data_IF_835072341261
#
_entry.id   IF_835072341261
#
_cell.length_a   1.000
_cell.length_b   1.000
_cell.length_c   1.000
_cell.angle_alpha   90.00
_cell.angle_beta   90.00
_cell.angle_gamma   90.00
#
_symmetry.space_group_name_H-M   'P 1'
#
loop_
_entity.id
_entity.type
_entity.pdbx_description
1 polymer ?
#
# COMPACT_ATOMS: atom_id res chain seq x y z
N UNK A 1 -19.38 -52.16 -17.64
CA UNK A 1 -19.94 -51.59 -16.61
C UNK A 1 -19.05 -51.34 -15.45
N UNK A 2 -19.68 -50.00 -14.47
CA UNK A 2 -18.58 -49.60 -13.40
C UNK A 2 -17.89 -50.50 -12.40
N UNK A 3 -16.86 -49.20 -12.28
CA UNK A 3 -16.47 -49.01 -11.12
C UNK A 3 -14.53 -49.26 -10.76
N UNK A 4 -14.07 -47.76 -10.56
CA UNK A 4 -12.67 -47.88 -10.01
C UNK A 4 -12.38 -46.41 -9.88
N UNK A 5 -12.86 -46.40 -8.36
CA UNK A 5 -12.23 -45.22 -7.59
C UNK A 5 -11.00 -44.37 -8.10
N UNK A 6 -11.54 -43.38 -8.27
CA UNK A 6 -11.28 -41.95 -7.00
C UNK A 6 -9.69 -41.89 -6.68
N UNK A 7 -8.77 -41.47 -7.38
CA UNK A 7 -7.74 -40.61 -6.70
C UNK A 7 -7.27 -39.04 -7.76
N UNK A 8 -8.09 -37.91 -7.48
CA UNK A 8 -7.87 -36.53 -6.96
C UNK A 8 -7.50 -36.45 -6.15
N UNK A 9 -6.89 -37.10 -4.87
CA UNK A 9 -6.08 -36.04 -3.64
C UNK A 9 -5.40 -35.22 -4.64
N UNK A 10 -5.45 -34.38 -5.18
CA UNK A 10 -4.16 -32.65 -5.28
C UNK A 10 -4.80 -32.38 -3.74
N UNK A 11 -3.49 -32.35 -2.80
CA UNK A 11 -4.04 -31.63 -1.70
C UNK A 11 -4.37 -30.23 -1.71
N UNK A 12 -5.69 -29.64 -2.15
CA UNK A 12 -6.05 -27.92 -2.55
C UNK A 12 -5.12 -27.80 -0.93
N UNK A 13 -4.36 -27.13 -0.41
CA UNK A 13 -4.00 -25.48 0.71
C UNK A 13 -5.36 -25.27 0.25
N UNK A 14 -6.58 -24.35 1.25
CA UNK A 14 -7.23 -24.24 0.69
C UNK A 14 -7.64 -22.95 0.62
N UNK A 15 -7.53 -21.93 -0.09
CA UNK A 15 -7.78 -20.36 -0.28
C UNK A 15 -8.25 -19.68 0.84
N UNK A 16 -8.99 -20.97 2.07
CA UNK A 16 -9.22 -20.32 3.26
C UNK A 16 -8.04 -19.93 4.44
N UNK A 17 -7.17 -21.01 3.68
CA UNK A 17 -5.25 -20.51 4.84
C UNK A 17 -4.91 -19.05 4.20
N UNK A 18 -5.16 -18.72 2.90
CA UNK A 18 -4.73 -17.05 3.00
C UNK A 18 -5.31 -16.15 3.47
N UNK A 19 -6.69 -16.32 3.37
CA UNK A 19 -7.58 -15.45 4.05
C UNK A 19 -7.87 -15.36 5.27
N UNK A 20 -7.31 -16.08 6.25
CA UNK A 20 -7.02 -16.00 7.68
C UNK A 20 -5.63 -15.36 8.03
N UNK A 21 -4.71 -15.38 7.01
CA UNK A 21 -3.88 -14.53 7.25
C UNK A 21 -3.90 -12.82 6.96
N UNK A 22 -4.84 -12.73 5.81
CA UNK A 22 -5.25 -11.23 5.37
C UNK A 22 -6.30 -10.44 7.08
N UNK A 23 -6.38 -11.48 8.11
CA UNK A 23 -7.47 -11.38 8.94
C UNK A 23 -5.89 -10.60 10.23
N UNK A 24 -5.19 -10.77 10.35
CA UNK A 24 -3.82 -10.80 10.53
C UNK A 24 -2.84 -9.50 10.70
N UNK A 25 -3.45 -8.88 9.50
CA UNK A 25 -3.36 -7.40 8.94
C UNK A 25 -3.50 -6.65 9.83
N UNK A 26 -1.79 -6.00 10.67
CA UNK A 26 -2.74 -4.76 11.63
C UNK A 26 -3.14 -3.53 11.41
N UNK A 27 -2.87 -3.36 10.09
CA UNK A 27 -3.67 -2.13 9.61
C UNK A 27 -5.57 -2.34 9.07
N UNK A 28 -6.07 -3.68 9.50
CA UNK A 28 -7.48 -3.77 9.10
C UNK A 28 -7.93 -4.28 10.51
N UNK A 29 -7.41 -4.64 11.89
CA UNK A 29 -7.84 -5.05 13.15
C UNK A 29 -9.12 -3.99 13.81
N UNK A 30 -8.64 -2.75 12.69
CA UNK A 30 -10.53 -1.65 13.57
C UNK A 30 -11.49 -1.89 12.71
N UNK A 31 -11.61 -2.70 11.64
CA UNK A 31 -12.52 -3.09 10.38
C UNK A 31 -12.37 -2.01 9.30
N UNK A 32 -10.76 -1.62 9.29
CA UNK A 32 -10.51 -0.76 7.79
C UNK A 32 -10.89 -1.84 6.62
N UNK A 33 -11.07 -1.23 5.40
CA UNK A 33 -10.59 -2.07 4.42
C UNK A 33 -9.95 -1.35 3.34
N UNK A 34 -8.70 -2.38 3.04
CA UNK A 34 -8.57 -1.40 1.60
C UNK A 34 -9.09 -1.32 0.19
N UNK A 35 -9.10 -0.12 -0.04
CA UNK A 35 -9.82 0.08 -1.51
C UNK A 35 -9.16 0.46 -2.37
N UNK A 36 -7.19 0.21 -2.17
CA UNK A 36 -6.27 0.46 -3.41
C UNK A 36 -4.74 0.01 -2.83
N UNK A 37 -4.60 -0.85 -3.32
CA UNK A 37 -2.87 -1.45 -2.90
C UNK A 37 -1.96 -1.34 -4.09
N UNK A 38 -1.48 -0.45 -4.83
CA UNK A 38 -0.47 -0.17 -5.63
C UNK A 38 0.73 0.28 -5.04
N UNK A 39 1.99 -0.35 -5.97
CA UNK A 39 3.26 0.44 -6.41
C UNK A 39 3.54 1.70 -7.24
N UNK A 40 3.59 3.02 -6.71
CA UNK A 40 4.11 3.85 -7.21
C UNK A 40 5.74 4.64 -7.64
N UNK A 41 6.44 4.91 -8.42
CA UNK A 41 7.23 5.04 -8.76
C UNK A 41 7.25 6.72 -8.24
N UNK A 42 7.99 7.16 -7.05
CA UNK A 42 8.13 8.27 -7.00
C UNK A 42 9.17 9.09 -6.26
N UNK A 43 9.49 10.21 -6.22
CA UNK A 43 11.11 10.45 -5.61
C UNK A 43 10.84 10.77 -4.07
N UNK A 44 11.82 10.57 -3.35
CA UNK A 44 11.88 10.51 -2.14
C UNK A 44 13.16 11.48 -1.22
N UNK A 45 12.68 12.49 -0.80
CA UNK A 45 13.67 13.41 -0.21
C UNK A 45 13.82 13.47 1.26
N UNK A 46 15.47 13.11 1.58
CA UNK A 46 15.19 13.41 3.32
C UNK A 46 15.80 14.84 3.84
N UNK A 47 14.87 15.28 4.46
CA UNK A 47 15.64 17.03 4.70
C UNK A 47 17.44 15.99 5.72
N UNK A 48 18.11 17.10 5.36
CA UNK A 48 18.90 16.64 5.53
C UNK A 48 19.57 18.41 6.49
N UNK A 49 20.12 18.34 7.31
CA UNK A 49 19.99 19.93 8.56
C UNK A 49 20.97 20.79 7.75
N UNK A 50 21.89 20.08 6.91
CA UNK A 50 22.89 20.81 6.20
C UNK A 50 22.71 21.01 4.61
N UNK A 51 21.78 21.02 3.92
CA UNK A 51 21.51 20.82 2.14
C UNK A 51 20.10 21.56 2.02
N UNK A 52 19.95 22.40 1.57
CA UNK A 52 18.72 23.59 1.16
C UNK A 52 18.29 22.41 -0.34
N UNK A 53 19.21 22.13 -1.31
CA UNK A 53 19.32 21.29 -2.17
C UNK A 53 19.32 20.27 -2.54
N UNK A 54 18.28 19.01 -1.94
CA UNK A 54 18.42 18.10 -2.18
C UNK A 54 18.35 17.69 -4.04
N UNK A 55 19.30 17.67 -4.58
CA UNK A 55 18.72 16.75 -6.25
C UNK A 55 17.77 15.63 -6.36
N UNK A 56 16.86 16.10 -6.96
CA UNK A 56 15.60 14.67 -7.21
C UNK A 56 16.70 13.22 -7.01
N UNK A 57 16.69 12.45 -6.24
CA UNK A 57 16.79 10.85 -5.93
C UNK A 57 16.06 10.45 -7.13
N UNK A 58 16.54 9.62 -8.11
CA UNK A 58 15.58 8.32 -8.92
C UNK A 58 14.31 7.82 -8.54
N UNK A 59 13.39 8.28 -8.83
CA UNK A 59 12.14 7.76 -8.43
C UNK A 59 12.14 6.33 -8.07
N UNK A 60 11.55 6.19 -6.78
CA UNK A 60 11.52 4.68 -6.17
C UNK A 60 10.37 4.59 -6.53
N UNK A 61 10.40 2.50 -6.36
CA UNK A 61 8.98 1.84 -6.18
C UNK A 61 8.66 1.68 -4.76
N UNK A 62 7.46 2.58 -4.69
CA UNK A 62 6.59 2.66 -3.35
C UNK A 62 5.76 2.19 -3.12
N UNK A 63 4.63 1.39 -2.47
CA UNK A 63 3.50 0.58 -2.18
C UNK A 63 3.05 1.48 -1.52
N UNK A 64 1.73 2.08 -2.08
CA UNK A 64 0.24 3.10 -1.88
C UNK A 64 -0.67 1.84 -0.99
N UNK A 65 -1.11 2.36 -0.01
CA UNK A 65 -2.51 1.81 0.16
C UNK A 65 -3.03 3.09 0.28
N UNK A 66 -4.96 2.66 0.06
CA UNK A 66 -5.76 3.54 0.69
C UNK A 66 -6.67 2.77 1.84
N UNK A 67 -6.80 2.85 2.60
CA UNK A 67 -7.91 1.99 3.75
C UNK A 67 -9.03 3.57 3.98
N UNK A 68 -9.99 2.52 4.09
CA UNK A 68 -11.20 2.87 4.81
C UNK A 68 -11.78 2.42 5.90
N UNK A 69 -12.43 3.23 7.16
CA UNK A 69 -13.36 2.33 7.55
C UNK A 69 -14.91 3.21 7.33
N UNK A 70 -15.76 2.22 7.63
CA UNK A 70 -17.04 2.37 6.93
C UNK A 70 -18.09 2.43 8.34
N UNK A 71 -19.12 3.10 8.35
CA UNK A 71 -20.19 3.31 9.21
C UNK A 71 -21.56 2.92 8.49
N UNK A 72 -22.02 2.01 8.83
CA UNK A 72 -23.33 1.68 7.87
C UNK A 72 -22.94 2.28 6.08
N UNK A 73 -22.82 3.43 5.73
CA UNK A 73 -22.49 3.74 4.36
C UNK A 73 -21.81 5.20 4.76
N UNK A 74 -21.32 5.79 5.37
CA UNK A 74 -20.56 6.39 5.80
C UNK A 74 -18.87 6.88 5.92
N UNK A 75 -17.81 7.06 5.36
CA UNK A 75 -16.66 6.90 5.74
C UNK A 75 -16.69 8.05 6.89
N UNK A 76 -15.76 7.01 7.58
CA UNK A 76 -15.48 7.81 9.36
C UNK A 76 -13.99 7.84 9.18
N UNK A 77 -13.21 7.11 8.33
CA UNK A 77 -11.74 7.42 8.70
C UNK A 77 -11.24 7.29 7.23
N UNK A 78 -10.63 7.79 6.65
CA UNK A 78 -9.36 7.26 5.41
C UNK A 78 -8.50 7.44 5.90
N UNK A 79 -7.49 6.09 5.78
CA UNK A 79 -6.24 6.03 5.98
C UNK A 79 -5.27 5.59 4.88
N UNK A 80 -3.84 6.07 4.77
CA UNK A 80 -3.56 6.40 3.70
C UNK A 80 -1.87 5.53 3.86
N UNK A 81 -1.29 4.67 3.57
CA UNK A 81 -0.21 4.20 4.13
C UNK A 81 1.08 3.90 3.20
N UNK A 82 2.12 4.01 3.24
CA UNK A 82 2.97 4.05 2.20
C UNK A 82 4.21 3.54 3.08
N UNK A 83 4.55 2.91 1.83
CA UNK A 83 5.91 1.84 2.69
C UNK A 83 6.69 1.35 1.61
N UNK A 84 8.03 0.80 1.53
CA UNK A 84 8.79 0.65 1.06
C UNK A 84 9.26 -1.37 1.04
N UNK A 85 9.54 -1.60 -0.04
CA UNK A 85 9.85 -3.08 -0.29
C UNK A 85 11.57 -3.25 0.59
N UNK A 86 12.26 -2.01 0.11
CA UNK A 86 13.74 -2.06 0.25
C UNK A 86 14.27 -1.71 1.77
N UNK A 87 13.07 -1.19 2.62
CA UNK A 87 13.14 -0.80 3.64
C UNK A 87 11.98 -1.07 4.85
N UNK A 88 12.26 -2.49 5.51
CA UNK A 88 10.74 -2.75 6.42
C UNK A 88 10.39 -1.61 7.69
N UNK A 89 11.24 -0.48 8.31
CA UNK A 89 11.19 0.31 8.67
C UNK A 89 10.38 1.43 7.76
N UNK A 90 11.00 1.55 6.97
CA UNK A 90 10.18 2.45 5.88
C UNK A 90 8.31 2.53 6.21
N UNK A 91 7.80 2.69 6.56
CA UNK A 91 5.99 2.25 7.02
C UNK A 91 5.73 3.69 7.76
N UNK A 92 4.91 4.60 7.06
CA UNK A 92 3.99 5.93 7.17
C UNK A 92 2.72 6.04 6.76
N UNK A 93 2.17 6.40 7.74
CA UNK A 93 0.96 6.65 7.25
C UNK A 93 0.33 7.91 7.38
N UNK A 94 -0.85 8.87 6.95
CA UNK A 94 -1.98 9.51 6.71
C UNK A 94 -3.27 9.26 7.42
N UNK A 95 -3.77 10.03 8.17
CA UNK A 95 -5.26 9.49 9.22
C UNK A 95 -5.84 10.22 8.73
N UNK A 96 -7.05 10.39 8.26
CA UNK A 96 -7.86 11.76 8.14
C UNK A 96 -9.60 10.97 8.53
N UNK A 97 -10.07 11.74 9.44
CA UNK A 97 -11.02 11.35 9.94
C UNK A 97 -12.38 12.35 9.40
N UNK A 98 -13.56 12.34 9.52
CA UNK A 98 -14.63 13.05 9.12
C UNK A 98 -14.75 14.52 9.82
N UNK A 99 -13.99 14.93 11.58
CA UNK A 99 -13.53 16.00 11.95
C UNK A 99 -12.24 16.54 11.30
N UNK A 100 -11.25 16.07 11.59
CA UNK A 100 -10.32 16.25 11.16
C UNK A 100 -9.79 16.74 9.25
N UNK A 101 -10.73 16.14 8.43
CA UNK A 101 -10.96 16.75 7.26
C UNK A 101 -11.19 18.24 7.13
N UNK A 102 -11.87 18.69 7.80
CA UNK A 102 -12.05 19.98 8.05
C UNK A 102 -11.15 20.85 7.71
N UNK A 103 -9.96 20.46 8.43
CA UNK A 103 -8.61 21.62 8.23
C UNK A 103 -8.07 20.81 7.71
N UNK A 104 -8.03 19.81 6.91
CA UNK A 104 -7.61 19.52 5.56
C UNK A 104 -7.99 20.09 4.57
N UNK A 105 -9.24 20.12 4.12
CA UNK A 105 -9.71 20.80 3.39
C UNK A 105 -9.48 22.66 3.43
N UNK A 106 -9.31 22.87 4.48
CA UNK A 106 -8.89 24.11 4.36
C UNK A 106 -7.70 24.79 4.32
N UNK A 107 -6.97 24.13 4.70
CA UNK A 107 -5.09 24.27 4.63
C UNK A 107 -5.21 24.45 3.09
N UNK A 108 -5.97 23.16 2.26
CA UNK A 108 -4.99 23.11 0.93
C UNK A 108 -6.32 23.54 -0.30
N UNK A 109 -7.75 24.55 0.55
CA UNK A 109 -8.29 24.68 -0.40
C UNK A 109 -9.39 23.51 -0.88
N UNK A 110 -9.58 22.81 -0.50
CA UNK A 110 -10.46 21.50 -1.24
C UNK A 110 -11.74 21.81 -1.14
N UNK A 111 -12.21 21.30 -2.54
CA UNK A 111 -13.72 21.86 -2.59
C UNK A 111 -14.64 20.59 -2.52
N UNK A 112 -13.91 19.20 -2.22
CA UNK A 112 -15.06 17.96 -2.28
C UNK A 112 -15.36 17.51 -0.91
N UNK A 113 -16.32 17.05 -0.44
CA UNK A 113 -17.05 16.51 0.64
C UNK A 113 -15.67 15.27 0.71
N UNK A 114 -16.02 15.14 2.68
CA UNK A 114 -14.50 14.10 3.10
C UNK A 114 -15.12 12.69 2.25
N UNK A 115 -16.19 12.22 1.43
CA UNK A 115 -16.75 10.62 0.86
C UNK A 115 -15.81 10.86 -0.51
N UNK A 116 -15.71 11.60 -0.68
CA UNK A 116 -15.30 11.39 -2.38
C UNK A 116 -13.34 11.40 -2.06
N UNK A 117 -12.69 11.72 -0.64
CA UNK A 117 -11.23 11.80 -0.49
C UNK A 117 -10.43 11.24 -0.93
N UNK A 118 -11.20 9.91 -0.40
CA UNK A 118 -10.25 8.27 -1.00
C UNK A 118 -10.37 8.20 -2.61
N UNK A 119 -12.07 8.68 -2.95
CA UNK A 119 -11.59 8.11 -4.58
C UNK A 119 -10.85 9.32 -5.13
N UNK A 120 -10.61 10.64 -4.67
CA UNK A 120 -9.43 11.68 -5.59
C UNK A 120 -8.56 11.16 -5.28
N UNK A 121 -7.61 10.22 -4.05
CA UNK A 121 -6.26 10.37 -3.47
C UNK A 121 -5.93 8.85 -4.43
N UNK A 122 -7.11 7.73 -4.58
CA UNK A 122 -7.03 6.85 -5.66
C UNK A 122 -6.84 7.41 -7.43
N UNK A 123 -7.40 8.38 -7.68
CA UNK A 123 -7.34 8.42 -9.27
C UNK A 123 -5.98 9.58 -9.27
N UNK A 124 -5.41 10.04 -8.35
CA UNK A 124 -4.52 10.75 -8.37
C UNK A 124 -3.32 9.93 -8.26
N UNK A 125 -3.44 9.23 -7.61
CA UNK A 125 -2.38 7.78 -7.67
C UNK A 125 -2.20 7.21 -8.82
N UNK A 126 -3.65 6.71 -9.61
CA UNK A 126 -3.66 5.86 -10.75
C UNK A 126 -2.76 7.46 -11.87
N UNK A 127 -3.09 8.56 -11.92
CA UNK A 127 -2.17 9.20 -12.75
C UNK A 127 -0.95 9.30 -12.79
N UNK A 128 -0.03 9.16 -12.18
CA UNK A 128 1.27 8.58 -11.73
C UNK A 128 1.90 7.61 -12.40
N UNK A 129 0.59 6.95 -12.28
CA UNK A 129 1.27 5.40 -12.77
C UNK A 129 1.34 5.76 -14.28
N UNK A 130 -0.04 6.08 -14.94
CA UNK A 130 -0.47 6.01 -16.42
C UNK A 130 0.72 7.12 -17.16
N UNK A 131 0.70 8.22 -16.47
CA UNK A 131 1.09 9.82 -17.12
C UNK A 131 2.42 9.93 -16.13
N UNK A 132 3.82 9.02 -16.38
CA UNK A 132 4.74 9.43 -15.42
C UNK A 132 5.43 11.09 -15.82
N UNK A 133 5.22 11.24 -17.23
CA UNK A 133 5.19 12.45 -18.00
C UNK A 133 4.78 13.92 -17.01
N UNK A 134 3.52 13.48 -17.25
CA UNK A 134 2.56 15.14 -16.80
C UNK A 134 2.16 14.85 -15.01
N UNK A 135 2.40 13.87 -14.45
CA UNK A 135 2.27 13.59 -12.74
C UNK A 135 2.93 13.08 -12.36
N UNK A 136 3.58 13.57 -11.26
CA UNK A 136 4.75 12.71 -10.26
C UNK A 136 4.20 13.11 -9.05
N UNK A 137 5.11 12.48 -7.81
CA UNK A 137 5.02 12.68 -6.37
C UNK A 137 6.55 12.85 -5.85
N UNK A 138 6.52 13.43 -5.21
CA UNK A 138 7.71 14.01 -4.10
C UNK A 138 7.01 13.52 -2.31
N UNK A 139 7.75 12.45 -2.09
CA UNK A 139 7.66 12.25 -0.32
C UNK A 139 9.20 12.86 -0.12
N UNK A 140 8.40 13.86 1.21
CA UNK A 140 9.52 14.46 1.82
C UNK A 140 9.38 13.84 3.14
N UNK A 141 10.42 13.34 3.86
CA UNK A 141 10.77 12.95 5.48
C UNK A 141 11.73 13.80 6.09
N UNK A 142 10.92 14.67 6.85
CA UNK A 142 11.76 15.18 7.90
C UNK A 142 12.46 14.60 8.82
N UNK A 143 13.09 15.34 9.56
CA UNK A 143 14.02 14.72 10.85
C UNK A 143 13.08 14.40 12.51
N UNK A 144 11.74 15.13 12.34
CA UNK A 144 11.01 14.67 13.39
C UNK A 144 10.18 13.18 13.44
N UNK A 145 10.58 12.11 11.77
CA UNK A 145 9.28 11.74 12.06
C UNK A 145 7.81 11.90 11.29
N UNK A 146 7.91 13.03 11.04
CA UNK A 146 6.93 13.72 10.46
C UNK A 146 7.47 13.46 8.78
N UNK A 147 6.08 13.40 7.72
CA UNK A 147 6.42 13.45 5.84
C UNK A 147 5.10 13.93 5.67
N UNK A 148 5.64 14.45 4.12
CA UNK A 148 4.76 15.07 2.99
C UNK A 148 4.77 14.25 1.92
N UNK A 149 3.58 13.60 1.46
CA UNK A 149 3.70 13.55 -0.06
C UNK A 149 2.95 14.78 -1.04
N UNK A 150 3.63 15.10 -1.78
CA UNK A 150 3.52 15.98 -2.80
C UNK A 150 2.83 15.59 -3.82
N UNK A 151 1.85 15.35 -4.53
CA UNK A 151 1.57 15.32 -5.50
C UNK A 151 1.12 16.23 -6.82
N UNK A 152 1.81 16.76 -7.93
CA UNK A 152 2.51 17.46 -8.75
C UNK A 152 1.60 16.95 -10.09
N UNK A 153 1.30 18.25 -10.90
CA UNK A 153 1.33 18.06 -12.18
C UNK A 153 2.25 18.98 -13.20
N UNK A 154 3.06 18.51 -13.99
CA UNK A 154 3.65 19.07 -14.87
C UNK A 154 3.56 19.37 -16.35
N UNK A 155 2.95 20.90 -16.14
CA UNK A 155 2.33 21.01 -17.61
C UNK A 155 3.78 21.93 -18.75
N UNK A 156 2.98 22.28 -19.84
CA UNK A 156 4.10 22.43 -20.60
C UNK A 156 5.31 23.75 -20.16
N UNK A 157 4.57 24.28 -19.19
CA UNK A 157 5.69 25.76 -18.51
C UNK A 157 6.05 25.69 -17.28
N UNK A 158 5.41 24.95 -16.55
CA UNK A 158 5.58 24.89 -15.20
C UNK A 158 5.31 23.80 -14.47
N UNK A 159 5.84 23.42 -13.16
CA UNK A 159 4.92 22.32 -11.94
C UNK A 159 3.83 23.09 -11.34
N UNK A 160 2.50 22.37 -11.23
CA UNK A 160 1.50 22.83 -9.98
C UNK A 160 1.43 21.32 -9.45
N UNK A 161 1.33 22.72 -7.91
CA UNK A 161 1.20 21.31 -7.43
C UNK A 161 -0.77 20.87 -6.77
N UNK A 162 -0.50 19.87 -6.56
CA UNK A 162 -2.16 19.46 -7.30
C UNK A 162 -3.03 19.46 -5.19
N UNK A 163 -2.11 18.29 -4.50
CA UNK A 163 -2.51 17.94 -3.52
C UNK A 163 -1.39 17.26 -3.01
N UNK A 164 -1.21 17.39 -1.08
CA UNK A 164 -0.39 17.32 -0.22
C UNK A 164 -1.24 16.29 0.77
N UNK A 165 -0.50 15.48 1.33
CA UNK A 165 -0.86 14.69 2.43
C UNK A 165 0.48 14.49 3.62
N UNK A 166 0.28 14.71 4.23
CA UNK A 166 1.02 15.29 5.61
C UNK A 166 0.90 13.60 6.38
N UNK A 167 2.12 13.21 6.73
CA UNK A 167 2.22 11.57 7.09
C UNK A 167 2.97 11.92 8.14
N UNK A 168 3.10 10.60 8.87
CA UNK A 168 3.49 10.31 10.54
C UNK A 168 4.15 8.79 10.26
N UNK A 169 5.19 8.66 10.88
CA UNK A 169 6.03 7.28 11.15
C UNK A 169 5.24 6.53 11.84
N UNK A 170 4.85 5.40 11.49
CA UNK A 170 4.21 4.25 12.49
C UNK A 170 4.73 4.19 13.66
N UNK A 171 4.17 3.99 15.03
CA UNK A 171 4.25 3.36 16.46
C UNK A 171 5.45 1.93 16.31
N UNK A 172 6.45 1.85 16.69
CA UNK A 172 7.49 0.52 16.76
C UNK A 172 6.35 -0.12 16.73
N UNK A 173 5.14 -0.34 18.04
CA UNK A 173 4.90 -1.68 18.01
C UNK A 173 3.62 -2.32 17.35
N UNK A 174 3.27 -1.12 16.00
CA UNK A 174 2.74 -1.45 14.80
C UNK A 174 3.78 -2.15 13.96
N UNK A 175 4.23 -1.18 13.83
CA UNK A 175 5.54 -1.43 12.51
C UNK A 175 6.37 -2.89 12.94
N UNK A 176 6.43 -3.40 14.19
CA UNK A 176 6.61 -5.04 14.72
C UNK A 176 5.27 -5.69 13.88
N UNK A 177 4.41 -5.44 14.03
CA UNK A 177 2.82 -6.71 14.07
C UNK A 177 3.06 -6.74 11.90
N UNK A 178 3.29 -5.38 11.94
CA UNK A 178 3.22 -5.66 10.34
C UNK A 178 4.23 -6.18 9.50
N UNK A 179 5.72 -6.31 10.23
CA UNK A 179 7.08 -6.73 9.93
C UNK A 179 6.72 -8.27 9.66
N UNK A 180 6.24 -8.38 10.90
CA UNK A 180 5.50 -10.40 11.64
C UNK A 180 4.44 -10.62 10.75
N UNK A 181 3.73 -10.25 10.55
CA UNK A 181 2.58 -10.03 9.29
C UNK A 181 3.23 -10.22 7.86
N UNK A 182 4.15 -9.48 7.28
CA UNK A 182 4.49 -9.18 5.82
C UNK A 182 5.77 -10.90 5.88
N UNK A 183 6.25 -10.76 6.71
CA UNK A 183 7.14 -12.26 6.86
C UNK A 183 6.21 -13.48 7.11
N UNK A 184 5.11 -13.78 7.88
CA UNK A 184 4.16 -14.84 7.87
C UNK A 184 3.49 -14.66 6.37
N UNK A 185 3.07 -14.22 6.03
CA UNK A 185 2.47 -13.80 4.67
C UNK A 185 3.36 -14.38 3.31
N UNK A 186 4.82 -14.22 3.32
CA UNK A 186 5.96 -14.34 2.33
C UNK A 186 6.08 -15.80 2.81
N UNK A 187 6.18 -16.12 3.93
CA UNK A 187 7.09 -17.43 4.23
C UNK A 187 5.87 -18.56 3.83
N UNK A 188 4.49 -18.37 4.14
CA UNK A 188 3.35 -19.03 3.69
C UNK A 188 3.41 -18.80 2.21
N UNK A 189 3.49 -18.20 1.03
CA UNK A 189 3.77 -18.23 -0.59
C UNK A 189 4.27 -18.85 -0.62
N UNK A 190 6.12 -18.92 -0.28
CA UNK A 190 7.06 -19.96 -0.38
C UNK A 190 6.66 -21.04 -0.31
N UNK A 191 6.40 -21.35 0.68
CA UNK A 191 5.61 -22.94 0.71
C UNK A 191 4.76 -23.18 -0.28
N UNK A 192 3.58 -22.91 -0.39
CA UNK A 192 2.96 -23.20 -1.28
C UNK A 192 3.34 -23.51 -2.51
N UNK A 193 4.66 -22.02 -3.11
CA UNK A 193 5.04 -22.18 -4.41
C UNK A 193 5.95 -23.57 -4.25
N UNK A 194 6.93 -23.74 -3.54
CA UNK A 194 7.73 -24.75 -3.41
C UNK A 194 7.29 -26.48 -3.28
N UNK A 195 5.81 -26.65 -2.67
CA UNK A 195 4.98 -27.35 -2.92
C UNK A 195 4.01 -27.62 -4.45
N UNK A 196 3.81 -26.41 -4.92
CA UNK A 196 3.31 -26.69 -6.00
C UNK A 196 4.49 -27.08 -7.00
N UNK A 197 5.62 -26.42 -7.33
CA UNK A 197 6.77 -26.75 -8.23
C UNK A 197 7.18 -28.45 -7.92
N UNK A 198 7.18 -28.59 -6.59
CA UNK A 198 7.20 -29.82 -6.30
C UNK A 198 6.44 -31.19 -6.83
N UNK A 199 5.00 -30.95 -7.20
CA UNK A 199 3.90 -31.79 -7.67
C UNK A 199 3.91 -31.32 -9.07
N UNK A 200 4.25 -30.38 -9.63
CA UNK A 200 4.89 -30.50 -11.05
C UNK A 200 5.65 -30.96 -11.46
N UNK A 201 7.03 -30.80 -10.66
CA UNK A 201 8.25 -31.64 -10.74
C UNK A 201 7.62 -33.08 -10.84
N UNK A 202 7.46 -33.69 -9.82
CA UNK A 202 6.69 -35.34 -10.14
C UNK A 202 5.71 -35.55 -10.78
N UNK A 203 4.88 -34.98 -11.54
CA UNK A 203 4.07 -35.13 -13.05
C UNK A 203 4.90 -35.39 -14.21
N UNK A 204 6.25 -34.38 -14.53
CA UNK A 204 7.19 -34.20 -15.31
C UNK A 204 8.13 -35.31 -15.73
N UNK A 205 8.76 -35.77 -14.35
CA UNK A 205 9.53 -36.87 -14.03
C UNK A 205 8.58 -38.24 -14.40
N UNK A 206 7.44 -38.58 -14.08
CA UNK A 206 6.79 -39.98 -14.30
C UNK A 206 6.59 -40.54 -12.83
N UNK A 207 6.88 -39.93 -11.54
CA UNK A 207 6.96 -40.35 -10.66
C UNK A 207 5.95 -40.49 -9.52
N UNK A 208 4.73 -39.78 -10.36
CA UNK A 208 3.53 -40.05 -9.82
C UNK A 208 2.94 -41.66 -10.11
N UNK A 209 3.09 -42.52 -8.83
CA UNK A 209 2.68 -43.57 -8.98
C UNK A 209 1.49 -43.41 -7.89
#
# INVERSE_FOLDING_TARGET
MKSGSSWLNAVQLNPLDFAEIDYLDPALKDGHKVLYDRILNINIRFQDRFSEVQELSQPEPIRLRVLQLVTIFNPQSIKIEISSEKDLFFLFHHEATVNGFTQIKALQNLQMPFKDYAQITIIRSNKIIMDVIRYGAIFQVMLDGSARLEINQTTEFRSVHMIHFDFHQVEESFLRQTIVFKYNQQRKEIKYLTQSLNECRMRATGTFK
#
